data_IF_559158419067
#
_entry.id   IF_559158419067
#
_cell.length_a   1.000
_cell.length_b   1.000
_cell.length_c   1.000
_cell.angle_alpha   90.00
_cell.angle_beta   90.00
_cell.angle_gamma   90.00
#
_symmetry.space_group_name_H-M   'P 1'
#
loop_
_entity.id
_entity.type
_entity.pdbx_description
1 polymer ?
#
# COMPACT_ATOMS: atom_id res chain seq x y z
N UNK A 1 16.97 14.72 -12.05
CA UNK A 1 15.99 13.58 -10.89
C UNK A 1 17.24 13.54 -10.15
N UNK A 2 16.87 13.90 -8.45
CA UNK A 2 17.71 13.49 -7.44
C UNK A 2 17.60 12.14 -6.82
N UNK A 3 18.62 10.57 -7.21
CA UNK A 3 18.34 9.68 -7.02
C UNK A 3 19.20 9.80 -5.60
N UNK A 4 18.70 8.77 -4.92
CA UNK A 4 19.15 8.87 -3.25
C UNK A 4 18.97 7.50 -2.71
N UNK A 5 20.07 6.75 -2.16
CA UNK A 5 20.19 5.85 -1.39
C UNK A 5 19.03 5.46 0.03
N UNK A 6 18.85 4.30 0.04
CA UNK A 6 18.16 3.31 0.64
C UNK A 6 18.06 4.23 2.24
N UNK A 7 19.33 4.67 2.79
CA UNK A 7 19.24 5.20 3.86
C UNK A 7 19.10 7.03 4.17
N UNK A 8 19.53 7.27 2.99
CA UNK A 8 18.56 8.83 2.90
C UNK A 8 17.40 9.04 2.55
N UNK A 9 16.94 7.94 2.18
CA UNK A 9 14.96 7.65 1.48
C UNK A 9 14.89 6.93 3.13
N UNK A 10 15.00 6.30 3.76
CA UNK A 10 14.68 6.23 5.56
C UNK A 10 14.92 7.16 6.65
N UNK A 11 15.74 8.64 6.09
CA UNK A 11 15.89 9.11 6.87
C UNK A 11 14.84 10.14 6.24
N UNK A 12 14.67 10.42 4.90
CA UNK A 12 13.57 11.40 4.65
C UNK A 12 12.51 11.03 4.86
N UNK A 13 12.21 9.86 5.04
CA UNK A 13 10.67 9.73 5.36
C UNK A 13 10.71 9.98 6.86
N UNK A 14 11.51 9.55 7.59
CA UNK A 14 11.89 9.84 9.00
C UNK A 14 11.73 11.09 9.24
N UNK A 15 12.07 12.29 8.72
CA UNK A 15 11.70 13.16 9.02
C UNK A 15 10.70 14.54 8.74
N UNK A 16 9.31 13.32 8.02
CA UNK A 16 8.26 13.76 7.36
C UNK A 16 8.52 13.92 6.05
N UNK A 17 9.51 13.69 5.21
CA UNK A 17 9.67 13.55 3.29
C UNK A 17 8.77 12.79 2.96
N UNK A 18 8.34 13.54 1.34
CA UNK A 18 7.57 12.26 1.08
C UNK A 18 8.80 11.60 -0.15
N UNK A 19 8.58 10.61 -0.30
CA UNK A 19 9.45 9.57 -1.11
C UNK A 19 8.72 8.59 -2.60
N UNK A 20 9.04 8.85 -3.53
CA UNK A 20 9.42 8.09 -5.34
C UNK A 20 9.82 6.76 -4.46
N UNK A 21 9.34 5.95 -4.68
CA UNK A 21 9.59 4.23 -4.84
C UNK A 21 9.08 3.49 -5.36
N UNK A 22 9.84 2.02 -6.06
CA UNK A 22 9.49 1.39 -7.10
C UNK A 22 8.89 0.18 -5.92
N UNK A 23 7.59 -0.83 -6.64
CA UNK A 23 6.80 -2.01 -5.74
C UNK A 23 6.93 -2.88 -7.05
N UNK A 24 6.30 -3.86 -6.34
CA UNK A 24 6.30 -4.83 -7.37
C UNK A 24 5.30 -4.76 -8.90
N UNK A 25 4.28 -4.03 -8.52
CA UNK A 25 3.73 -3.54 -9.96
C UNK A 25 3.77 -2.17 -10.36
N UNK A 26 3.99 -0.94 -10.07
CA UNK A 26 4.30 0.40 -10.45
C UNK A 26 5.18 0.99 -8.99
N UNK A 27 6.22 2.52 -9.87
CA UNK A 27 5.99 2.81 -9.07
C UNK A 27 5.14 3.36 -7.66
N UNK A 28 5.34 4.04 -6.40
CA UNK A 28 4.40 4.27 -5.65
C UNK A 28 5.34 5.52 -5.18
N UNK A 29 4.18 5.95 -4.72
CA UNK A 29 4.22 7.32 -3.90
C UNK A 29 4.34 7.31 -2.30
N UNK A 30 4.70 7.52 -1.51
CA UNK A 30 4.64 7.63 -0.31
C UNK A 30 5.45 8.31 1.41
N UNK A 31 4.59 8.12 2.21
CA UNK A 31 5.53 8.85 3.61
C UNK A 31 5.27 7.50 4.95
N UNK A 32 5.76 8.18 6.24
CA UNK A 32 5.39 7.54 7.46
C UNK A 32 3.45 7.54 7.45
N UNK A 33 3.53 6.75 8.23
CA UNK A 33 1.78 6.45 8.18
C UNK A 33 1.22 7.02 9.79
N UNK A 34 2.31 7.45 10.35
CA UNK A 34 2.06 8.13 11.15
C UNK A 34 1.98 9.82 11.34
N UNK A 35 2.31 10.17 10.08
CA UNK A 35 2.44 12.10 9.97
C UNK A 35 1.37 12.67 8.87
N UNK A 36 0.41 12.96 9.75
CA UNK A 36 -0.90 13.54 9.07
C UNK A 36 -0.83 14.78 7.59
N UNK A 37 0.63 15.42 7.96
CA UNK A 37 0.82 16.46 7.41
C UNK A 37 1.89 15.66 6.09
N UNK A 38 2.34 14.72 6.41
CA UNK A 38 3.01 14.21 5.40
C UNK A 38 2.17 13.70 4.67
N UNK A 39 0.67 12.93 5.15
CA UNK A 39 -0.30 12.21 4.68
C UNK A 39 -1.29 13.06 3.73
N UNK A 40 -1.48 14.24 4.18
CA UNK A 40 -2.34 15.58 3.33
C UNK A 40 -1.53 15.58 2.20
N UNK A 41 0.14 15.92 2.16
CA UNK A 41 0.96 16.54 1.00
C UNK A 41 0.83 15.26 0.00
N UNK A 42 0.97 13.78 0.66
CA UNK A 42 0.47 12.79 -0.38
C UNK A 42 -1.16 12.95 -1.45
N UNK A 43 -1.83 13.60 -0.54
CA UNK A 43 -3.14 14.00 -1.44
C UNK A 43 -2.99 15.03 -2.39
N UNK A 44 -2.23 15.98 -1.45
CA UNK A 44 -2.02 17.51 -2.71
C UNK A 44 -1.27 16.86 -3.92
N UNK A 45 -0.39 16.86 -3.79
CA UNK A 45 -0.01 16.15 -4.67
C UNK A 45 -0.09 15.40 -5.76
N UNK A 46 -0.90 14.77 -5.22
CA UNK A 46 -1.52 13.64 -5.90
C UNK A 46 -2.96 14.27 -6.62
N UNK A 47 -3.29 15.30 -6.27
CA UNK A 47 -4.61 15.93 -6.68
C UNK A 47 -5.88 14.62 -6.52
N UNK A 48 -5.61 14.04 -5.61
CA UNK A 48 -6.25 13.20 -4.96
C UNK A 48 -7.68 13.47 -3.88
N UNK A 49 -8.73 13.30 -4.27
CA UNK A 49 -9.87 12.90 -3.06
C UNK A 49 -9.38 12.92 -2.10
N UNK A 50 -9.58 13.30 -0.59
CA UNK A 50 -9.36 12.64 0.66
C UNK A 50 -10.60 11.82 0.76
N UNK A 51 -11.93 11.51 0.55
CA UNK A 51 -12.67 10.79 0.53
C UNK A 51 -11.96 9.31 -0.24
N UNK A 52 -10.48 9.30 -0.77
CA UNK A 52 -10.20 7.90 -1.19
C UNK A 52 -8.76 7.17 -0.51
N UNK A 53 -9.18 6.34 0.17
CA UNK A 53 -8.26 5.61 1.61
C UNK A 53 -7.03 5.55 0.24
N UNK A 54 -5.94 5.53 1.30
CA UNK A 54 -4.54 5.16 0.73
C UNK A 54 -3.93 3.87 1.28
N UNK A 55 -3.60 2.96 0.46
CA UNK A 55 -3.03 1.90 0.85
C UNK A 55 -1.65 1.58 1.70
N UNK A 56 -1.50 0.75 2.36
CA UNK A 56 -0.49 0.83 2.78
C UNK A 56 0.63 -0.50 3.00
N UNK A 57 2.07 -0.69 2.91
CA UNK A 57 3.14 -1.71 3.11
C UNK A 57 3.58 -1.75 4.55
N UNK A 58 3.44 -3.01 4.63
CA UNK A 58 4.21 -3.27 5.71
C UNK A 58 5.42 -4.18 5.22
N UNK A 59 6.05 -4.13 6.55
CA UNK A 59 7.48 -4.64 6.38
C UNK A 59 7.39 -5.96 6.32
N UNK A 60 6.98 -6.66 6.95
CA UNK A 60 6.43 -8.11 7.23
C UNK A 60 4.83 -7.77 7.77
N UNK A 61 4.74 -9.01 7.87
CA UNK A 61 3.48 -9.63 8.80
C UNK A 61 3.01 -9.03 10.40
N UNK A 62 4.10 -9.02 11.14
CA UNK A 62 4.54 -8.87 11.94
C UNK A 62 3.99 -7.10 12.52
N UNK A 63 4.22 -6.27 11.09
CA UNK A 63 3.84 -4.60 11.50
C UNK A 63 2.50 -4.61 11.54
N UNK A 64 1.59 -5.68 10.99
CA UNK A 64 0.38 -5.74 10.89
C UNK A 64 -0.65 -4.73 12.38
N UNK A 65 -0.48 -5.29 13.50
CA UNK A 65 -1.08 -4.92 14.74
C UNK A 65 -0.59 -3.72 14.83
N UNK A 66 0.79 -3.13 14.27
CA UNK A 66 0.70 -1.57 14.19
C UNK A 66 -0.70 -0.60 14.07
N UNK A 67 -1.23 -0.89 12.87
CA UNK A 67 -2.09 -0.24 11.59
C UNK A 67 -3.48 -1.08 11.91
N UNK A 68 -3.68 -1.99 12.00
CA UNK A 68 -4.53 -2.73 12.08
C UNK A 68 -5.35 -3.55 13.14
N UNK A 69 -6.74 -3.53 13.59
CA UNK A 69 -7.19 -4.45 14.65
C UNK A 69 -8.37 -5.60 13.90
N UNK A 70 -7.23 -6.98 13.83
CA UNK A 70 -7.92 -8.19 13.54
C UNK A 70 -9.18 -8.68 15.00
N UNK A 71 -10.32 -8.82 14.67
CA UNK A 71 -11.25 -9.28 14.90
C UNK A 71 -10.96 -10.92 15.26
N UNK A 72 -11.01 -11.49 16.13
CA UNK A 72 -10.94 -12.72 16.73
C UNK A 72 -11.45 -13.29 15.75
N UNK A 73 -13.17 -13.63 15.60
CA UNK A 73 -13.69 -13.99 14.18
C UNK A 73 -12.84 -13.92 13.02
N UNK A 74 -12.15 -13.30 12.11
CA UNK A 74 -11.10 -12.95 11.41
C UNK A 74 -10.12 -13.48 11.69
N UNK A 75 -9.99 -13.64 12.85
CA UNK A 75 -8.20 -14.01 12.97
C UNK A 75 -7.63 -15.10 11.78
N UNK A 76 -8.76 -16.29 11.61
CA UNK A 76 -7.99 -17.72 11.18
C UNK A 76 -7.87 -17.38 9.66
N UNK A 77 -9.20 -16.28 9.06
CA UNK A 77 -8.93 -16.29 7.91
C UNK A 77 -8.02 -15.19 7.36
N UNK A 78 -7.44 -14.00 8.25
CA UNK A 78 -6.15 -13.34 7.98
C UNK A 78 -5.05 -13.97 8.17
N UNK A 79 -4.72 -15.21 9.06
CA UNK A 79 -3.70 -15.84 9.02
C UNK A 79 -3.61 -16.65 7.92
N UNK A 80 -4.73 -17.34 7.52
CA UNK A 80 -4.81 -18.44 5.65
C UNK A 80 -4.37 -16.96 4.96
N UNK A 81 -4.75 -16.43 4.70
CA UNK A 81 -4.95 -14.72 3.40
C UNK A 81 -3.22 -14.38 3.45
N UNK A 82 -2.98 -14.49 4.79
CA UNK A 82 -1.17 -13.69 4.84
C UNK A 82 -0.44 -15.27 4.15
N UNK A 83 -0.73 -16.41 4.63
CA UNK A 83 0.61 -17.27 4.43
C UNK A 83 0.01 -17.94 2.84
N UNK A 84 -0.85 -17.73 2.15
CA UNK A 84 -1.22 -17.95 0.87
C UNK A 84 -0.66 -16.89 -0.10
N UNK A 85 -0.89 -15.22 0.37
CA UNK A 85 -0.69 -14.57 -0.72
C UNK A 85 0.35 -13.27 -0.24
N UNK A 86 0.95 -13.56 1.12
CA UNK A 86 1.99 -13.10 0.92
C UNK A 86 3.40 -13.23 1.73
N UNK A 87 4.37 -12.68 1.16
CA UNK A 87 4.53 -11.60 0.26
C UNK A 87 3.88 -11.59 -1.25
N UNK A 88 2.97 -10.29 -1.74
CA UNK A 88 1.99 -9.89 -2.56
C UNK A 88 0.94 -9.26 -2.89
N UNK A 89 0.64 -9.47 -4.14
CA UNK A 89 -0.49 -8.46 -4.72
C UNK A 89 -1.55 -8.32 -4.24
N UNK A 90 -2.08 -8.87 -2.81
CA UNK A 90 -3.38 -8.57 -2.27
C UNK A 90 -3.01 -8.17 -0.84
N UNK A 91 -3.61 -7.25 -1.48
CA UNK A 91 -4.63 -6.13 0.26
C UNK A 91 -5.47 -6.60 1.04
N UNK A 92 -5.35 -6.05 2.10
CA UNK A 92 -6.44 -7.00 3.40
C UNK A 92 -7.02 -5.61 3.44
N UNK A 93 -8.39 -5.23 3.75
CA UNK A 93 -9.08 -4.16 3.73
C UNK A 93 -9.49 -4.41 5.78
N UNK A 94 -8.82 -4.02 6.53
CA UNK A 94 -9.04 -4.45 7.96
C UNK A 94 -9.56 -3.19 8.86
N UNK A 95 -9.96 -3.27 10.05
CA UNK A 95 -10.34 -2.40 10.55
C UNK A 95 -9.22 -1.60 10.92
N UNK A 96 -8.83 -0.23 10.90
CA UNK A 96 -8.21 0.44 11.57
C UNK A 96 -7.84 0.67 12.87
N UNK A 97 -6.64 0.63 13.22
CA UNK A 97 -7.14 1.38 14.70
C UNK A 97 -6.66 2.92 15.11
N UNK A 98 -7.47 3.22 16.41
CA UNK A 98 -7.69 4.27 16.51
C UNK A 98 -7.28 5.29 16.24
N UNK A 99 -5.53 4.91 16.39
CA UNK A 99 -4.91 6.45 16.25
C UNK A 99 -4.33 6.36 14.41
N UNK A 100 -4.76 5.94 13.83
CA UNK A 100 -4.64 5.81 12.64
C UNK A 100 -5.71 7.22 11.69
N UNK A 101 -4.80 8.31 11.30
CA UNK A 101 -5.36 9.35 10.71
C UNK A 101 -6.62 8.72 10.14
N UNK A 102 -8.01 9.64 10.29
CA UNK A 102 -8.87 9.88 9.01
C UNK A 102 -8.44 9.86 7.63
N UNK A 103 -7.73 10.83 7.44
CA UNK A 103 -6.72 10.93 6.39
C UNK A 103 -6.60 10.09 5.58
N UNK A 104 -5.77 8.91 6.00
CA UNK A 104 -5.46 7.54 5.58
C UNK A 104 -6.85 6.36 5.43
N UNK A 105 -7.35 6.71 6.01
CA UNK A 105 -8.55 5.89 6.27
C UNK A 105 -10.32 6.23 5.01
N UNK A 106 -9.60 7.85 4.49
CA UNK A 106 -10.90 8.18 3.97
C UNK A 106 -12.40 8.43 4.75
N UNK A 107 -11.80 8.09 6.23
CA UNK A 107 -13.11 8.45 6.77
C UNK A 107 -13.92 7.04 7.14
N UNK A 108 -13.63 6.05 6.41
CA UNK A 108 -14.40 4.67 6.67
C UNK A 108 -14.17 4.23 7.82
N UNK A 109 -12.76 4.19 8.25
CA UNK A 109 -12.63 3.85 9.80
C UNK A 109 -11.51 2.22 8.95
N UNK A 110 -11.77 1.91 8.09
CA UNK A 110 -11.08 0.82 7.48
C UNK A 110 -9.58 1.31 6.61
N UNK A 111 -8.47 0.07 7.05
CA UNK A 111 -7.28 0.57 6.06
C UNK A 111 -6.98 -0.59 5.02
N UNK A 112 -6.53 -0.39 4.22
CA UNK A 112 -6.22 -1.57 3.03
C UNK A 112 -4.60 -2.02 3.33
N UNK A 113 -3.92 -2.98 3.74
CA UNK A 113 -2.54 -3.09 3.80
C UNK A 113 -2.26 -4.13 3.20
N UNK A 114 -0.78 -4.58 3.02
CA UNK A 114 -0.13 -5.29 2.34
C UNK A 114 1.35 -5.99 2.73
N UNK A 115 2.35 -6.68 2.15
CA UNK A 115 3.38 -7.27 2.21
C UNK A 115 3.71 -7.12 0.86
N UNK A 116 4.72 -6.53 0.69
CA UNK A 116 4.76 -6.48 -1.27
C UNK A 116 6.01 -7.41 -1.02
N UNK A 117 6.26 -8.27 -2.05
CA UNK A 117 7.32 -8.66 -2.93
C UNK A 117 8.57 -8.35 -3.32
N UNK A 118 8.29 -6.87 -3.47
CA UNK A 118 9.68 -5.88 -3.89
C UNK A 118 10.60 -5.21 -2.51
N UNK A 119 11.98 -5.80 -3.03
CA UNK A 119 12.30 -5.58 -1.42
C UNK A 119 12.58 -4.28 -0.88
N UNK A 120 12.68 -3.31 -2.17
CA UNK A 120 12.42 -2.09 -1.54
C UNK A 120 11.74 -1.56 -0.26
N UNK A 121 9.92 -1.13 -0.96
CA UNK A 121 9.26 -0.79 0.70
C UNK A 121 9.12 -1.88 1.70
N UNK A 122 9.42 -2.90 1.50
CA UNK A 122 9.60 -3.69 3.19
C UNK A 122 11.21 -3.39 3.55
N UNK A 123 12.24 -3.00 2.88
CA UNK A 123 13.34 -2.74 3.82
C UNK A 123 12.97 -1.13 3.99
N UNK A 124 12.34 -0.15 3.18
CA UNK A 124 11.55 0.95 3.87
C UNK A 124 11.22 1.25 4.97
N UNK A 125 10.16 0.47 4.92
CA UNK A 125 9.35 0.32 6.19
C UNK A 125 10.12 -0.49 7.43
N UNK A 126 11.02 -1.19 7.55
CA UNK A 126 11.81 -2.09 8.40
C UNK A 126 12.63 -0.50 9.32
N UNK A 127 13.38 0.03 8.28
CA UNK A 127 14.15 0.75 8.27
C UNK A 127 13.63 2.30 9.23
N UNK A 128 11.92 2.32 8.78
CA UNK A 128 11.25 3.82 9.36
C UNK A 128 11.24 3.16 10.79
N UNK A 129 11.06 1.58 10.48
CA UNK A 129 10.31 1.27 12.11
C UNK A 129 8.83 1.60 12.03
N UNK A 130 8.70 1.91 11.06
CA UNK A 130 6.72 1.57 11.04
C UNK A 130 6.20 1.18 9.39
N UNK A 131 4.78 0.92 9.19
CA UNK A 131 4.14 0.91 7.76
C UNK A 131 4.70 1.98 7.27
N UNK A 132 4.30 2.30 5.81
CA UNK A 132 4.86 3.39 5.02
C UNK A 132 3.55 3.51 4.23
N UNK A 133 2.78 4.51 3.68
CA UNK A 133 1.30 4.69 2.68
C UNK A 133 2.35 4.61 1.05
N UNK A 134 1.33 3.86 0.85
CA UNK A 134 1.89 3.04 -0.59
C UNK A 134 0.82 3.21 -2.04
N UNK A 135 0.53 4.83 -2.11
CA UNK A 135 -0.26 5.01 -3.34
C UNK A 135 0.42 5.27 -4.85
N UNK A 136 0.18 4.72 -5.71
CA UNK A 136 0.74 4.91 -7.03
C UNK A 136 0.84 6.36 -7.45
N UNK A 137 2.43 6.36 -7.87
CA UNK A 137 3.33 7.52 -8.38
C UNK A 137 2.94 8.18 -9.57
N UNK A 138 1.49 8.73 -9.60
CA UNK A 138 0.55 9.42 -10.57
C UNK A 138 0.07 10.21 -9.71
N UNK A 139 -0.16 11.33 -11.05
CA UNK A 139 -1.65 12.38 -10.87
C UNK A 139 -2.94 11.43 -10.75
N UNK A 140 -3.77 11.43 -9.94
CA UNK A 140 -4.92 11.14 -10.05
C UNK A 140 -5.91 11.03 -11.34
N UNK A 141 -6.17 10.02 -11.44
CA UNK A 141 -6.57 10.03 -13.42
C UNK A 141 -5.60 9.51 -14.35
N UNK A 142 -3.66 9.81 -13.78
CA UNK A 142 -2.86 9.34 -14.89
C UNK A 142 -2.65 8.04 -14.57
N UNK A 143 -2.09 7.72 -15.77
CA UNK A 143 -1.34 5.94 -15.83
C UNK A 143 -0.40 6.32 -14.37
N UNK A 144 -0.42 5.11 -14.22
CA UNK A 144 0.78 4.86 -13.17
C UNK A 144 1.94 4.29 -13.82
N UNK A 145 3.41 4.04 -13.26
CA UNK A 145 4.41 3.97 -14.15
C UNK A 145 5.14 3.05 -13.68
N UNK A 146 5.85 2.24 -14.60
CA UNK A 146 6.73 1.12 -14.18
C UNK A 146 8.51 1.60 -14.03
N UNK A 147 8.69 2.39 -14.53
CA UNK A 147 10.15 3.37 -14.93
C UNK A 147 10.38 4.88 -13.94
N UNK A 148 11.03 5.09 -13.62
CA UNK A 148 11.62 6.23 -13.02
C UNK A 148 11.78 7.14 -13.83
N UNK A 149 11.93 7.20 -14.99
CA UNK A 149 12.08 8.15 -16.27
C UNK A 149 10.83 8.54 -17.10
N UNK A 150 9.69 7.82 -16.65
CA UNK A 150 8.22 8.03 -17.20
C UNK A 150 7.47 8.86 -16.01
N UNK A 151 7.67 8.79 -14.70
CA UNK A 151 7.39 9.44 -13.53
C UNK A 151 7.10 10.99 -14.24
N UNK A 152 5.59 11.47 -13.60
CA UNK A 152 5.46 12.92 -14.23
C UNK A 152 6.48 14.27 -13.48
N UNK A 153 6.70 15.04 -14.22
CA UNK A 153 7.75 15.85 -13.46
C UNK A 153 7.30 16.79 -12.66
N UNK A 154 6.12 17.07 -12.62
CA UNK A 154 5.14 18.19 -11.33
C UNK A 154 5.72 16.72 -10.31
N UNK A 155 5.05 15.99 -10.35
CA UNK A 155 5.25 14.88 -9.59
C UNK A 155 6.53 14.37 -8.62
N UNK A 156 7.34 15.14 -9.02
CA UNK A 156 8.91 14.41 -9.30
C UNK A 156 9.15 16.12 -8.54
N UNK A 157 9.14 17.04 -9.45
CA UNK A 157 9.57 18.20 -8.60
C UNK A 157 8.98 18.41 -7.28
N UNK A 158 7.48 17.98 -6.97
CA UNK A 158 6.85 18.15 -5.52
C UNK A 158 7.51 17.33 -4.66
N UNK A 159 7.61 16.13 -4.98
CA UNK A 159 8.43 14.96 -4.24
C UNK A 159 9.40 15.32 -3.46
N UNK A 160 10.59 15.60 -4.51
CA UNK A 160 12.18 15.96 -4.47
C UNK A 160 12.87 14.59 -4.15
N UNK A 161 12.35 13.58 -4.44
CA UNK A 161 13.56 12.35 -4.13
C UNK A 161 12.86 11.17 -4.74
N UNK A 162 13.43 10.26 -5.24
CA UNK A 162 13.26 8.79 -6.00
C UNK A 162 14.27 8.24 -5.77
N UNK A 163 13.99 7.15 -5.05
CA UNK A 163 14.29 5.64 -4.54
C UNK A 163 14.50 5.23 -5.92
N UNK A 164 15.38 4.83 -6.90
CA UNK A 164 15.27 3.95 -7.78
C UNK A 164 16.30 2.84 -7.87
N UNK A 165 16.12 1.62 -7.21
CA UNK A 165 16.91 0.49 -6.90
C UNK A 165 15.94 -0.39 -6.85
N UNK A 166 16.64 -2.13 -7.15
CA UNK A 166 15.56 -2.91 -6.63
C UNK A 166 15.59 -3.13 -8.28
N UNK A 167 14.71 -4.76 -8.68
CA UNK A 167 13.84 -4.93 -9.42
C UNK A 167 13.45 -3.56 -10.37
N UNK A 168 13.10 -3.76 -11.42
CA UNK A 168 12.07 -2.66 -12.27
C UNK A 168 10.13 -2.84 -11.84
N UNK A 169 9.17 -2.72 -11.39
CA UNK A 169 8.39 -2.97 -11.30
C UNK A 169 7.72 -3.53 -12.79
N UNK A 170 6.54 -4.43 -12.28
CA UNK A 170 6.48 -5.39 -13.91
C UNK A 170 5.27 -5.19 -14.49
N UNK A 171 4.40 -3.48 -13.40
CA UNK A 171 3.28 -3.73 -14.15
C UNK A 171 2.09 -4.19 -14.07
N UNK A 172 0.95 -4.35 -15.01
CA UNK A 172 0.16 -5.47 -15.28
C UNK A 172 -1.13 -4.76 -14.37
N UNK A 173 -1.51 -5.63 -13.77
CA UNK A 173 -2.78 -4.97 -12.98
C UNK A 173 -2.61 -4.85 -11.29
N UNK A 174 -3.55 -3.65 -10.83
CA UNK A 174 -2.70 -3.62 -9.18
C UNK A 174 -3.24 -4.61 -8.25
N UNK A 175 -3.27 -4.18 -7.39
CA UNK A 175 -3.12 -5.60 -6.26
C UNK A 175 -4.85 -5.22 -5.76
N UNK A 176 -5.22 -6.67 -5.71
CA UNK A 176 -6.27 -7.09 -5.41
C UNK A 176 -6.96 -6.64 -4.07
N UNK A 177 -7.84 -5.92 -3.84
CA UNK A 177 -8.58 -5.18 -2.52
C UNK A 177 -9.62 -6.47 -1.87
N UNK A 178 -9.08 -7.51 -0.95
CA UNK A 178 -10.10 -7.94 -0.17
C UNK A 178 -10.72 -7.41 1.54
N UNK A 179 -11.59 -7.20 1.48
CA UNK A 179 -12.48 -7.45 3.18
C UNK A 179 -12.81 -8.67 3.06
N UNK A 180 -12.08 -9.65 4.64
CA UNK A 180 -12.39 -10.57 4.97
C UNK A 180 -13.99 -10.13 5.99
N UNK A 181 -14.53 -11.43 5.78
CA UNK A 181 -15.83 -11.10 6.39
C UNK A 181 -16.22 -12.35 7.01
N UNK A 182 -15.19 -13.56 7.23
CA UNK A 182 -15.09 -14.52 8.34
C UNK A 182 -15.87 -15.94 7.31
N UNK A 183 -15.72 -16.95 8.38
CA UNK A 183 -15.84 -18.33 7.74
C UNK A 183 -15.28 -18.33 6.31
N UNK A 184 -14.19 -17.77 5.79
CA UNK A 184 -13.67 -18.57 4.54
C UNK A 184 -14.30 -17.09 3.59
N UNK A 185 -15.28 -16.50 3.63
CA UNK A 185 -15.74 -15.67 2.71
C UNK A 185 -14.94 -13.95 2.54
N UNK A 186 -14.86 -13.25 1.50
CA UNK A 186 -14.19 -12.51 0.87
C UNK A 186 -15.06 -11.59 0.35
N UNK A 187 -15.28 -10.14 0.63
CA UNK A 187 -15.53 -9.25 -0.27
C UNK A 187 -14.79 -8.53 -1.35
N UNK A 188 -14.61 -9.19 -2.69
CA UNK A 188 -13.91 -8.35 -3.59
C UNK A 188 -13.98 -6.98 -3.55
N UNK A 189 -13.69 -6.07 -3.24
CA UNK A 189 -13.57 -4.65 -3.37
C UNK A 189 -13.20 -3.86 -4.53
N UNK A 190 -11.87 -4.72 -5.26
CA UNK A 190 -11.22 -4.29 -6.53
C UNK A 190 -10.61 -5.43 -6.65
N UNK A 191 -10.88 -5.92 -8.56
CA UNK A 191 -10.34 -6.86 -8.93
C UNK A 191 -8.61 -6.81 -9.25
N UNK A 192 -7.59 -7.24 -9.14
CA UNK A 192 -6.40 -7.37 -9.72
C UNK A 192 -5.66 -8.38 -9.38
N UNK A 193 -4.37 -8.36 -9.53
CA UNK A 193 -3.68 -9.07 -9.93
C UNK A 193 -3.77 -10.33 -9.00
N UNK A 194 -4.18 -10.25 -7.66
CA UNK A 194 -4.86 -11.94 -7.15
C UNK A 194 -6.52 -12.33 -7.82
N UNK A 195 -6.70 -12.85 -9.34
CA UNK A 195 -7.76 -13.21 -9.18
C UNK A 195 -8.44 -14.60 -8.64
N UNK A 196 -10.23 -14.38 -8.75
CA UNK A 196 -10.76 -15.02 -7.68
C UNK A 196 -10.39 -16.41 -7.70
N UNK A 197 -10.30 -16.65 -8.88
CA UNK A 197 -9.81 -18.54 -9.29
C UNK A 197 -8.94 -19.09 -7.92
N UNK A 198 -7.98 -17.96 -7.63
CA UNK A 198 -6.47 -18.06 -7.01
C UNK A 198 -7.15 -18.27 -5.54
N UNK A 199 -8.17 -17.09 -5.53
CA UNK A 199 -8.98 -16.94 -4.21
C UNK A 199 -9.58 -18.31 -3.58
N UNK A 200 -10.28 -18.76 -4.50
CA UNK A 200 -10.83 -20.20 -4.40
C UNK A 200 -10.22 -21.34 -4.09
N UNK A 201 -8.88 -21.39 -4.80
CA UNK A 201 -8.01 -22.30 -4.65
C UNK A 201 -7.64 -22.34 -3.53
N UNK A 202 -7.56 -20.92 -2.72
CA UNK A 202 -6.90 -21.17 -1.36
C UNK A 202 -7.88 -21.38 -0.28
N UNK A 203 -9.18 -21.57 -0.61
CA UNK A 203 -9.99 -22.01 0.02
C UNK A 203 -11.08 -20.83 0.55
N UNK A 204 -11.00 -19.89 0.03
CA UNK A 204 -11.87 -18.61 -0.10
C UNK A 204 -13.19 -18.76 -0.67
N UNK A 205 -14.26 -17.98 -0.65
CA UNK A 205 -15.42 -17.71 -1.40
C UNK A 205 -15.33 -16.42 -1.42
N UNK A 206 -14.71 -15.67 -2.71
CA UNK A 206 -14.64 -14.47 -3.73
C UNK A 206 -16.50 -14.25 -3.53
N UNK A 207 -16.52 -13.00 -3.02
CA UNK A 207 -18.28 -12.37 -3.81
C UNK A 207 -17.72 -11.03 -4.42
N UNK A 208 -18.20 -10.57 -5.54
CA UNK A 208 -17.94 -9.71 -6.38
C UNK A 208 -19.49 -8.51 -5.39
N UNK A 209 -18.81 -7.38 -4.65
CA UNK A 209 -20.18 -5.87 -4.33
C UNK A 209 -20.55 -5.91 -5.69
N UNK A 210 -21.70 -5.63 -5.29
CA UNK A 210 -22.47 -4.62 -6.39
C UNK A 210 -22.36 -3.46 -6.14
N UNK A 211 -21.29 -3.01 -7.69
CA UNK A 211 -20.83 -1.47 -7.38
C UNK A 211 -21.66 -0.52 -7.09
#
# INVERSE_FOLDING_TARGET
MRQISMQEAAARLKSGGLLLYPTETFFGIGCRVSDDDAIARVFQVKRRLFAMPLPVILADAGQLPLVAQVAPALAEDVARLERAFWPGPLSLILPARMHISPLLTGGTGTIAVRVSPHPVPCELATLVGEPIVASSANISGHPAVTRAEALDAELVQAVGAVLDTGPEPTGGEPSTLVEPLGNGRLHVRRSGAVHNDRLRAAGFEPESGIA
#
